data_IF_985812639613
#
_entry.id   IF_985812639613
#
_cell.length_a   1.000
_cell.length_b   1.000
_cell.length_c   1.000
_cell.angle_alpha   90.00
_cell.angle_beta   90.00
_cell.angle_gamma   90.00
#
_symmetry.space_group_name_H-M   'P 1'
#
loop_
_entity.id
_entity.type
_entity.pdbx_description
1 polymer ?
#
# COMPACT_ATOMS: atom_id res chain seq x y z
N UNK A 1 12.82 7.89 32.95
CA UNK A 1 12.07 8.32 31.85
C UNK A 1 11.08 7.80 30.90
N UNK A 2 9.91 7.96 30.73
CA UNK A 2 8.73 7.16 30.27
C UNK A 2 8.86 6.56 28.75
N UNK A 3 8.61 5.29 28.73
CA UNK A 3 8.75 4.83 27.28
C UNK A 3 8.50 5.59 26.52
N UNK A 4 7.63 6.35 26.36
CA UNK A 4 7.18 7.31 25.13
C UNK A 4 7.83 8.29 24.96
N UNK A 5 8.64 8.87 25.69
CA UNK A 5 9.98 9.65 25.67
C UNK A 5 11.18 8.81 25.52
N UNK A 6 11.40 7.81 25.56
CA UNK A 6 12.47 6.93 25.02
C UNK A 6 12.27 7.10 23.12
N UNK A 7 11.27 6.17 23.35
CA UNK A 7 10.93 6.17 22.02
C UNK A 7 10.81 7.32 20.81
N UNK A 8 10.47 8.71 21.84
CA UNK A 8 10.26 10.03 20.92
C UNK A 8 11.43 10.20 20.54
N UNK A 9 12.85 10.05 21.46
CA UNK A 9 14.11 10.95 21.07
C UNK A 9 14.49 10.00 20.35
N UNK A 10 14.31 8.36 19.98
CA UNK A 10 14.43 7.74 18.79
C UNK A 10 13.82 8.49 17.11
N UNK A 11 12.43 8.68 17.41
CA UNK A 11 11.97 9.03 16.60
C UNK A 11 12.21 10.46 15.92
N UNK A 12 12.60 11.39 16.97
CA UNK A 12 12.83 12.77 16.73
C UNK A 12 14.83 12.70 15.56
N UNK A 13 15.42 11.77 16.43
CA UNK A 13 16.70 11.13 15.44
C UNK A 13 16.03 10.95 14.19
N UNK A 14 15.44 10.27 13.30
CA UNK A 14 14.67 9.48 12.17
C UNK A 14 14.73 10.85 11.52
N UNK A 15 13.19 11.57 12.79
CA UNK A 15 13.07 13.37 11.68
C UNK A 15 14.21 14.31 11.43
N UNK A 16 15.12 14.05 12.05
CA UNK A 16 16.09 15.32 11.98
C UNK A 16 17.14 14.63 10.80
N UNK A 17 16.47 13.43 9.93
CA UNK A 17 17.71 13.14 8.48
C UNK A 17 17.20 14.22 7.56
N UNK A 18 17.72 14.32 6.77
CA UNK A 18 17.30 15.55 5.58
C UNK A 18 16.24 14.80 4.66
N UNK A 19 15.00 15.72 4.36
CA UNK A 19 14.13 15.38 3.90
C UNK A 19 13.10 14.78 4.45
N UNK A 20 14.00 13.64 5.78
CA UNK A 20 12.16 13.24 6.55
C UNK A 20 11.64 14.57 6.75
N UNK A 21 10.24 14.39 6.75
CA UNK A 21 9.28 14.86 7.33
C UNK A 21 8.23 15.15 8.50
N UNK A 22 8.11 13.60 8.97
CA UNK A 22 7.55 12.38 9.77
C UNK A 22 7.87 11.37 9.99
N UNK A 23 7.79 10.65 11.13
CA UNK A 23 8.07 9.16 11.54
C UNK A 23 7.01 8.90 12.79
N UNK A 24 6.16 8.27 12.72
CA UNK A 24 4.89 7.59 13.25
C UNK A 24 5.13 5.97 13.19
N UNK A 25 5.30 5.47 14.54
CA UNK A 25 5.50 4.18 15.08
C UNK A 25 3.94 4.18 15.27
N UNK A 26 3.11 2.45 14.89
CA UNK A 26 2.34 2.14 14.77
C UNK A 26 2.04 0.68 15.22
N UNK A 27 1.19 0.20 16.10
CA UNK A 27 0.88 -0.93 15.81
C UNK A 27 0.33 -1.98 15.04
N UNK A 28 0.43 -2.87 14.59
CA UNK A 28 -0.46 -3.76 13.67
C UNK A 28 -1.87 -3.72 13.63
N UNK A 29 -2.54 -3.36 14.89
CA UNK A 29 -4.26 -2.97 14.96
C UNK A 29 -4.01 -1.61 14.55
N UNK A 30 -3.07 -0.57 14.00
CA UNK A 30 -3.66 0.75 13.74
C UNK A 30 -3.53 1.35 14.88
N UNK A 31 -3.03 1.11 15.85
CA UNK A 31 -2.73 2.22 16.88
C UNK A 31 -1.63 3.00 17.23
N UNK A 32 -1.78 4.28 17.39
CA UNK A 32 -0.24 4.57 17.66
C UNK A 32 0.25 5.01 18.60
N UNK A 33 1.48 4.64 18.53
CA UNK A 33 2.78 4.43 19.67
C UNK A 33 3.01 5.77 19.94
N UNK A 34 3.50 6.17 18.93
CA UNK A 34 4.55 7.81 19.03
C UNK A 34 4.44 8.28 17.80
N UNK A 35 4.78 9.39 17.86
CA UNK A 35 5.75 10.59 16.26
C UNK A 35 6.22 11.55 16.58
N UNK A 36 6.84 11.55 15.60
CA UNK A 36 7.70 12.69 15.88
C UNK A 36 7.22 13.34 14.25
N UNK A 37 7.55 15.27 13.94
CA UNK A 37 7.31 15.63 12.53
C UNK A 37 6.79 16.83 12.52
N UNK A 38 6.34 17.21 11.80
CA UNK A 38 5.51 18.31 11.49
C UNK A 38 4.06 18.07 12.08
N UNK A 39 3.67 19.10 13.23
CA UNK A 39 2.05 19.07 13.52
C UNK A 39 1.07 18.43 13.29
N UNK A 40 1.04 17.03 13.12
CA UNK A 40 0.31 16.22 12.78
C UNK A 40 -1.27 16.68 14.09
N UNK A 41 -2.51 16.69 13.60
CA UNK A 41 -3.31 16.29 14.37
C UNK A 41 -3.43 15.08 15.29
N UNK A 42 -4.25 14.54 16.51
CA UNK A 42 -4.03 13.41 16.72
C UNK A 42 -5.45 12.64 15.94
N UNK A 43 -5.90 12.82 14.81
CA UNK A 43 -6.34 12.69 13.92
C UNK A 43 -6.17 11.99 12.99
N UNK A 44 -4.78 12.71 12.63
CA UNK A 44 -3.92 12.45 11.26
C UNK A 44 -3.40 11.43 11.71
N UNK A 45 -2.49 11.41 12.92
CA UNK A 45 -1.59 10.33 13.31
C UNK A 45 -2.22 9.04 13.39
N UNK A 46 -3.83 9.02 14.22
CA UNK A 46 -4.75 8.04 13.99
C UNK A 46 -5.00 7.47 12.42
N UNK A 47 -5.25 8.75 11.84
CA UNK A 47 -5.76 8.18 10.49
C UNK A 47 -4.30 7.54 9.22
N UNK A 48 -2.99 8.04 9.77
CA UNK A 48 -1.90 7.08 9.14
C UNK A 48 -1.76 6.05 9.80
N UNK A 49 -1.61 5.74 11.58
CA UNK A 49 -1.68 4.23 11.93
C UNK A 49 -2.31 3.33 10.95
N UNK A 50 -4.14 3.65 11.32
CA UNK A 50 -4.70 2.82 10.91
C UNK A 50 -4.29 2.38 8.93
N UNK A 51 -4.02 3.62 8.46
CA UNK A 51 -3.92 3.28 7.07
C UNK A 51 -2.69 2.13 6.58
N UNK A 52 -1.28 2.93 7.06
CA UNK A 52 -0.41 2.26 7.12
C UNK A 52 -0.27 0.67 7.82
N UNK A 53 -1.24 0.37 8.62
CA UNK A 53 -1.04 -0.97 8.95
C UNK A 53 -2.30 -1.91 8.05
N UNK A 54 -3.27 -0.91 7.95
CA UNK A 54 -3.90 -1.87 6.68
C UNK A 54 -3.46 -2.06 5.10
N UNK A 55 -2.33 -1.29 4.99
CA UNK A 55 -1.67 -1.38 3.89
C UNK A 55 -0.93 -2.59 4.13
N UNK A 56 0.06 -2.23 5.30
CA UNK A 56 1.24 -3.25 5.79
C UNK A 56 0.53 -4.56 5.98
N UNK A 57 -0.55 -4.86 6.09
CA UNK A 57 -0.99 -6.01 6.55
C UNK A 57 -1.77 -6.37 5.61
N UNK A 58 -1.91 -6.17 4.21
CA UNK A 58 -2.53 -6.60 2.79
C UNK A 58 -1.15 -7.10 2.36
N UNK A 59 -0.07 -5.72 2.41
CA UNK A 59 1.36 -6.33 2.11
C UNK A 59 1.84 -8.00 2.56
N UNK A 60 1.47 -8.24 4.04
CA UNK A 60 1.71 -9.77 4.28
C UNK A 60 0.71 -10.58 3.91
N UNK A 61 -0.24 -10.29 3.52
CA UNK A 61 -1.30 -11.25 2.88
C UNK A 61 -0.55 -11.34 1.50
N UNK A 62 -0.10 -10.64 0.50
CA UNK A 62 0.39 -10.82 -0.68
C UNK A 62 2.04 -11.32 -0.15
N UNK A 63 2.40 -11.26 0.28
CA UNK A 63 3.97 -11.70 0.89
C UNK A 63 4.37 -12.21 2.52
N UNK A 64 3.44 -14.07 2.56
CA UNK A 64 3.43 -13.59 4.31
C UNK A 64 5.03 -13.93 4.86
N UNK A 65 5.41 -14.26 3.97
CA UNK A 65 7.25 -14.76 4.49
C UNK A 65 8.29 -13.98 3.72
N UNK A 66 7.88 -13.11 3.23
CA UNK A 66 8.84 -12.61 2.14
C UNK A 66 9.16 -10.96 2.19
N UNK A 67 7.91 -10.15 2.61
CA UNK A 67 7.53 -9.03 3.09
C UNK A 67 8.66 -8.13 3.95
N UNK A 68 9.47 -7.26 3.24
CA UNK A 68 10.59 -6.47 4.02
C UNK A 68 10.05 -4.75 4.10
N UNK A 69 9.60 -4.26 3.36
CA UNK A 69 8.62 -3.21 3.45
C UNK A 69 8.28 -2.57 2.27
N UNK A 70 7.28 -1.82 2.37
CA UNK A 70 6.26 -1.18 1.40
C UNK A 70 6.95 0.70 1.14
N UNK A 71 7.11 0.83 0.17
CA UNK A 71 7.59 2.12 -0.71
C UNK A 71 6.14 2.93 -1.47
N UNK A 72 5.75 3.64 -1.13
CA UNK A 72 4.79 4.27 -1.43
C UNK A 72 5.25 5.62 -2.23
N UNK A 73 4.72 5.95 -3.38
CA UNK A 73 6.05 7.32 -4.12
C UNK A 73 4.83 7.84 -5.01
N UNK A 74 4.89 9.46 -4.48
CA UNK A 74 3.39 10.10 -5.46
C UNK A 74 4.84 11.13 -5.44
N UNK A 75 4.19 12.58 -6.16
CA UNK A 75 4.72 13.72 -6.57
C UNK A 75 5.01 14.69 -5.71
N UNK A 76 4.10 14.40 -4.41
CA UNK A 76 4.57 15.81 -3.37
C UNK A 76 5.25 15.11 -2.30
N UNK A 77 5.59 13.14 -2.13
CA UNK A 77 6.25 13.08 -0.90
C UNK A 77 6.61 11.61 -1.63
N UNK A 78 7.20 10.42 -0.90
CA UNK A 78 6.86 9.23 -0.50
C UNK A 78 6.87 8.76 0.97
N UNK A 79 6.26 7.62 0.98
CA UNK A 79 5.96 7.21 2.37
C UNK A 79 6.20 5.57 2.68
N UNK A 80 7.60 5.93 3.51
CA UNK A 80 8.11 4.14 4.02
C UNK A 80 7.03 3.65 4.76
N UNK A 81 6.74 2.47 5.25
CA UNK A 81 6.13 1.22 6.01
C UNK A 81 7.15 -0.03 5.98
N UNK A 82 8.24 0.16 6.85
CA UNK A 82 8.40 -0.70 7.70
C UNK A 82 8.19 -1.24 8.94
N UNK A 83 8.13 -2.40 9.05
CA UNK A 83 8.47 -3.33 10.18
C UNK A 83 9.59 -3.33 11.13
N UNK A 84 9.62 -3.64 12.14
CA UNK A 84 10.91 -3.08 13.54
C UNK A 84 11.32 -4.46 13.23
N UNK A 85 12.13 -5.50 11.92
CA UNK A 85 12.40 -6.84 12.16
C UNK A 85 13.94 -6.62 11.76
N UNK A 86 14.69 -5.57 12.33
CA UNK A 86 16.33 -5.90 12.62
C UNK A 86 16.42 -7.20 13.75
N UNK A 87 17.09 -7.35 13.46
CA UNK A 87 17.28 -8.86 14.94
C UNK A 87 18.04 -8.08 15.78
N UNK A 88 17.34 -8.21 16.52
CA UNK A 88 17.89 -7.47 18.05
C UNK A 88 18.93 -8.76 17.99
N UNK A 89 20.28 -8.39 18.73
CA UNK A 89 21.30 -9.46 19.14
C UNK A 89 20.61 -10.40 19.31
N UNK A 90 21.85 -11.61 18.67
CA UNK A 90 21.73 -12.77 19.18
C UNK A 90 21.20 -13.02 20.85
N UNK A 91 21.58 -12.73 21.75
CA UNK A 91 21.79 -12.96 23.11
C UNK A 91 20.02 -12.39 23.17
N UNK A 92 19.82 -10.99 22.89
CA UNK A 92 17.96 -10.99 23.03
C UNK A 92 17.17 -11.66 22.44
N UNK A 93 17.53 -12.17 21.05
CA UNK A 93 16.78 -13.12 20.89
C UNK A 93 16.80 -14.58 21.60
N UNK A 94 17.70 -14.90 22.18
CA UNK A 94 17.50 -15.45 23.04
C UNK A 94 16.87 -16.34 24.04
N UNK A 95 17.07 -14.94 25.15
CA UNK A 95 16.15 -14.40 26.03
C UNK A 95 14.93 -14.54 25.71
N UNK A 96 14.12 -13.40 24.80
CA UNK A 96 12.62 -13.31 24.47
C UNK A 96 12.32 -14.51 23.88
N UNK A 97 12.98 -15.65 23.15
CA UNK A 97 12.64 -16.99 23.39
C UNK A 97 12.70 -18.03 24.24
N UNK A 98 13.11 -17.82 25.41
CA UNK A 98 13.27 -18.45 27.02
C UNK A 98 12.03 -17.68 27.25
N UNK A 99 11.63 -16.62 27.12
CA UNK A 99 10.27 -15.85 27.62
C UNK A 99 9.04 -16.59 27.03
N UNK A 100 9.20 -16.85 26.05
CA UNK A 100 7.71 -17.82 25.58
C UNK A 100 7.35 -16.42 24.62
N UNK A 101 7.94 -14.87 24.23
CA UNK A 101 7.74 -14.20 23.69
C UNK A 101 8.07 -14.34 22.16
N UNK A 102 7.10 -14.83 21.55
CA UNK A 102 7.20 -15.61 19.92
C UNK A 102 7.22 -13.76 19.35
N UNK A 103 8.65 -13.28 18.54
CA UNK A 103 9.06 -12.61 18.10
C UNK A 103 8.17 -12.21 16.61
N UNK A 104 7.10 -11.77 16.92
CA UNK A 104 5.99 -11.76 15.53
C UNK A 104 6.53 -10.44 15.25
N UNK A 105 7.25 -10.58 13.78
CA UNK A 105 7.64 -9.80 12.84
C UNK A 105 7.34 -8.41 12.56
N UNK A 106 5.56 -8.89 12.93
CA UNK A 106 4.93 -7.60 12.08
C UNK A 106 3.83 -6.86 13.53
N UNK A 107 4.28 -6.75 14.51
CA UNK A 107 3.32 -6.11 15.15
C UNK A 107 3.54 -4.79 15.61
N UNK A 108 4.79 -4.51 15.22
CA UNK A 108 5.11 -2.86 15.14
C UNK A 108 5.37 -2.28 13.72
N UNK A 109 5.22 -1.41 13.25
CA UNK A 109 5.60 -1.07 12.24
C UNK A 109 6.33 0.42 12.07
N UNK A 110 7.21 1.08 10.87
CA UNK A 110 7.04 2.42 11.52
C UNK A 110 6.52 3.06 9.76
N UNK A 111 5.80 4.49 9.84
CA UNK A 111 5.48 5.06 8.38
C UNK A 111 6.28 6.19 8.97
N UNK A 112 7.20 6.46 7.79
CA UNK A 112 8.41 7.42 7.22
C UNK A 112 7.80 8.47 6.30
N UNK A 113 7.77 9.54 6.35
CA UNK A 113 6.90 10.10 5.25
C UNK A 113 7.96 11.27 4.81
N UNK A 114 8.63 11.21 3.56
CA UNK A 114 9.76 12.26 2.87
C UNK A 114 9.45 13.07 2.19
N UNK A 115 10.67 14.14 1.50
CA UNK A 115 10.26 14.64 0.56
C UNK A 115 10.74 13.48 -0.97
N UNK A 116 9.86 14.07 -2.27
CA UNK A 116 10.13 13.09 -3.19
C UNK A 116 11.38 12.74 -3.53
N UNK A 117 12.28 13.51 -3.75
CA UNK A 117 13.55 13.31 -4.13
C UNK A 117 14.66 12.68 -3.12
N UNK A 118 14.08 12.66 -1.90
CA UNK A 118 14.89 11.86 -0.78
C UNK A 118 15.35 10.65 -1.17
N UNK A 119 16.44 10.37 -0.97
CA UNK A 119 17.09 8.93 -1.13
C UNK A 119 16.61 7.46 0.67
N UNK A 120 15.71 7.37 0.18
CA UNK A 120 14.97 6.36 0.93
C UNK A 120 15.61 4.95 1.64
N UNK A 121 16.23 4.68 0.35
CA UNK A 121 17.19 3.43 1.04
C UNK A 121 18.70 4.08 2.22
N UNK A 122 19.04 5.09 1.61
CA UNK A 122 19.79 5.89 2.60
C UNK A 122 19.01 6.40 3.94
N UNK A 123 18.08 6.69 4.14
CA UNK A 123 16.99 7.36 5.03
C UNK A 123 17.15 5.51 5.93
N UNK A 124 16.78 4.28 5.16
CA UNK A 124 16.65 2.97 5.69
C UNK A 124 18.07 2.71 6.80
N UNK A 125 18.87 3.12 6.12
CA UNK A 125 20.44 2.21 6.56
C UNK A 125 20.51 3.17 8.05
N UNK A 126 20.32 4.78 7.58
CA UNK A 126 21.24 5.65 8.84
C UNK A 126 19.34 5.32 10.25
N UNK A 127 18.70 4.94 9.52
CA UNK A 127 17.52 4.63 10.77
C UNK A 127 17.87 3.18 11.46
N UNK A 128 17.94 2.37 10.67
CA UNK A 128 18.32 0.88 11.14
C UNK A 128 18.91 1.02 12.47
N UNK A 129 19.97 2.10 13.50
CA UNK A 129 20.37 1.65 14.77
C UNK A 129 18.83 2.41 15.28
N UNK A 130 18.41 3.20 14.74
CA UNK A 130 17.07 3.94 15.93
C UNK A 130 15.75 3.36 16.13
N UNK A 131 15.90 2.26 14.90
CA UNK A 131 14.38 1.12 15.26
C UNK A 131 15.07 0.33 15.63
N UNK A 132 16.42 -0.35 16.51
CA UNK A 132 16.89 -1.42 16.73
C UNK A 132 16.76 -0.67 18.46
N UNK A 133 16.94 0.20 18.11
CA UNK A 133 16.60 0.76 19.89
C UNK A 133 15.45 0.80 19.98
N UNK A 134 14.14 1.51 19.39
CA UNK A 134 12.71 1.30 19.51
C UNK A 134 13.06 0.30 19.64
N UNK A 135 13.04 -1.04 18.90
CA UNK A 135 12.24 -2.32 19.53
C UNK A 135 12.90 -3.28 20.89
N UNK A 136 14.18 -2.84 21.33
CA UNK A 136 14.68 -2.94 22.02
C UNK A 136 13.76 -2.36 23.70
N UNK A 137 13.54 -1.31 23.23
CA UNK A 137 12.84 -0.42 23.95
C UNK A 137 11.54 -1.18 24.47
N UNK A 138 11.15 -1.60 23.60
CA UNK A 138 9.57 -1.85 23.44
C UNK A 138 9.69 -3.31 24.30
N UNK A 139 10.60 -3.94 23.74
CA UNK A 139 10.76 -5.45 24.37
C UNK A 139 10.99 -5.57 25.66
N UNK A 140 12.13 -4.54 26.02
CA UNK A 140 12.66 -4.78 27.87
C UNK A 140 11.50 -4.10 28.67
N UNK A 141 10.46 -3.92 27.86
CA UNK A 141 9.20 -2.94 29.16
C UNK A 141 8.38 -4.19 29.26
N UNK A 142 8.39 -4.82 28.71
CA UNK A 142 7.70 -6.62 28.78
C UNK A 142 6.66 -7.04 30.33
N UNK A 143 6.01 -5.89 30.96
CA UNK A 143 5.16 -5.95 31.85
C UNK A 143 4.79 -4.72 31.94
N UNK A 144 4.71 -3.62 31.13
CA UNK A 144 4.15 -2.18 31.70
C UNK A 144 3.67 -1.41 30.33
N UNK A 145 4.19 -1.98 29.26
CA UNK A 145 3.70 -1.69 27.96
C UNK A 145 2.34 -2.07 27.45
N UNK A 146 0.91 -1.96 27.90
CA UNK A 146 -0.05 -1.81 27.08
C UNK A 146 -0.20 -0.13 26.99
N UNK A 147 -0.23 -0.28 25.57
CA UNK A 147 -0.20 1.22 25.00
C UNK A 147 -1.67 1.63 25.58
N UNK A 148 -2.03 2.47 25.53
CA UNK A 148 -3.14 2.80 26.43
C UNK A 148 -3.90 3.08 25.33
N UNK A 149 -4.70 1.83 25.59
CA UNK A 149 -6.14 1.57 24.54
C UNK A 149 -6.47 3.52 24.55
N UNK A 150 -6.07 4.13 23.93
CA UNK A 150 -7.60 5.39 23.70
C UNK A 150 -8.96 4.62 24.18
N UNK A 151 -9.52 4.59 25.23
CA UNK A 151 -10.71 4.32 24.96
C UNK A 151 -11.37 5.30 24.82
N UNK A 152 -11.31 5.38 23.56
CA UNK A 152 -12.62 5.86 22.70
C UNK A 152 -14.17 5.52 22.70
N UNK A 153 -14.42 6.32 23.72
CA UNK A 153 -16.41 5.97 24.50
C UNK A 153 -16.79 5.82 23.43
N UNK A 154 -18.04 5.02 23.35
CA UNK A 154 -18.80 4.19 22.48
C UNK A 154 -19.16 5.57 21.42
N UNK A 155 -19.27 6.77 22.01
CA UNK A 155 -19.97 7.89 21.39
C UNK A 155 -18.55 8.15 20.16
N UNK A 156 -17.37 7.81 20.65
CA UNK A 156 -16.18 8.26 19.79
C UNK A 156 -15.99 7.41 19.12
N UNK A 157 -16.32 6.23 19.53
CA UNK A 157 -16.23 4.94 18.09
C UNK A 157 -17.18 5.08 17.14
N UNK A 158 -18.34 5.44 17.53
CA UNK A 158 -19.44 5.83 16.37
C UNK A 158 -19.16 6.70 15.88
N UNK A 159 -18.51 7.64 16.46
CA UNK A 159 -18.48 9.14 15.02
C UNK A 159 -17.22 8.69 14.34
N UNK A 160 -16.20 7.85 14.46
CA UNK A 160 -15.65 7.41 13.90
C UNK A 160 -15.75 6.71 12.47
N UNK A 161 -16.92 5.72 13.26
CA UNK A 161 -17.27 4.68 12.01
C UNK A 161 -18.38 5.45 11.84
N UNK A 162 -18.85 6.43 11.89
CA UNK A 162 -19.97 7.79 11.21
C UNK A 162 -19.22 8.74 10.46
N UNK A 163 -17.68 8.79 10.58
CA UNK A 163 -16.81 9.37 9.75
C UNK A 163 -16.43 9.07 8.32
N UNK A 164 -16.13 7.56 8.89
CA UNK A 164 -15.73 6.50 7.87
C UNK A 164 -17.25 5.94 6.93
N UNK A 165 -18.67 6.37 8.01
CA UNK A 165 -19.44 5.78 6.53
C UNK A 165 -19.66 7.08 6.25
N UNK A 166 -19.99 7.35 4.88
CA UNK A 166 -20.06 8.51 3.47
C UNK A 166 -21.44 8.89 4.62
N UNK A 167 -21.43 10.17 4.75
CA UNK A 167 -22.79 11.16 5.15
C UNK A 167 -23.97 10.96 4.57
N UNK A 168 -25.02 9.53 4.71
CA UNK A 168 -25.65 9.21 4.16
C UNK A 168 -27.07 10.26 3.39
N UNK A 169 -26.68 11.19 4.34
CA UNK A 169 -28.08 12.02 4.70
C UNK A 169 -27.20 13.70 3.69
N UNK A 170 -26.85 13.82 2.67
CA UNK A 170 -26.25 14.22 1.53
C UNK A 170 -26.55 14.19 0.73
N UNK A 171 -28.17 14.07 -0.03
CA UNK A 171 -28.51 13.89 -1.09
C UNK A 171 -27.35 14.62 -2.14
N UNK A 172 -26.09 13.76 -2.38
CA UNK A 172 -25.31 13.51 -3.57
C UNK A 172 -26.36 13.20 -4.30
N UNK A 173 -26.86 14.12 -5.59
CA UNK A 173 -26.84 12.94 -6.65
C UNK A 173 -25.45 12.32 -6.95
N UNK A 174 -25.34 11.14 -6.17
CA UNK A 174 -24.01 9.95 -6.81
C UNK A 174 -25.19 9.98 -7.99
N UNK A 175 -24.32 10.52 -9.19
CA UNK A 175 -24.40 9.66 -10.76
C UNK A 175 -23.36 8.34 -10.20
N UNK A 176 -23.98 7.47 -9.71
CA UNK A 176 -23.38 6.48 -9.73
C UNK A 176 -23.01 5.53 -11.31
N UNK A 177 -21.59 6.87 -11.98
CA UNK A 177 -21.22 6.13 -12.79
C UNK A 177 -21.00 4.76 -12.77
N UNK A 178 -21.87 3.63 -12.96
CA UNK A 178 -21.11 2.20 -13.13
C UNK A 178 -19.55 2.71 -14.52
N UNK A 179 -18.65 2.80 -13.70
CA UNK A 179 -17.71 2.55 -14.67
C UNK A 179 -17.61 1.26 -15.21
N UNK A 180 -18.21 0.77 -15.63
CA UNK A 180 -18.42 -0.26 -17.20
C UNK A 180 -16.94 -0.34 -17.68
N UNK A 181 -15.60 -0.16 -17.93
CA UNK A 181 -15.05 -0.48 -18.63
C UNK A 181 -15.20 -1.51 -19.77
N UNK A 182 -15.23 -1.13 -20.82
CA UNK A 182 -16.19 -1.72 -22.05
C UNK A 182 -14.84 -2.15 -23.19
N UNK A 183 -13.63 -3.07 -22.59
CA UNK A 183 -12.43 -3.15 -23.45
C UNK A 183 -12.85 -3.66 -24.73
N UNK A 184 -12.69 -3.18 -26.05
CA UNK A 184 -13.02 -3.25 -27.24
C UNK A 184 -11.90 -4.45 -27.91
N UNK A 185 -12.18 -5.47 -28.41
CA UNK A 185 -11.63 -6.36 -28.36
C UNK A 185 -10.10 -5.94 -29.11
N UNK A 186 -10.13 -4.73 -29.84
CA UNK A 186 -8.56 -4.38 -30.25
C UNK A 186 -7.66 -3.84 -29.12
N UNK A 187 -8.22 -3.42 -27.93
CA UNK A 187 -7.52 -2.29 -27.26
C UNK A 187 -7.07 -3.87 -26.39
N UNK A 188 -8.13 -4.90 -26.43
CA UNK A 188 -7.74 -6.33 -25.53
C UNK A 188 -6.27 -6.85 -25.77
N UNK A 189 -6.51 -6.76 -27.31
CA UNK A 189 -5.52 -7.30 -28.15
C UNK A 189 -3.90 -6.18 -27.67
N UNK A 190 -4.39 -4.78 -27.86
CA UNK A 190 -3.09 -3.74 -27.62
C UNK A 190 -2.07 -3.92 -26.52
N UNK A 191 -3.11 -4.48 -25.67
CA UNK A 191 -2.96 -5.08 -24.00
C UNK A 191 -2.15 -5.99 -23.82
N UNK A 192 -2.68 -7.00 -24.00
CA UNK A 192 -1.67 -8.07 -24.58
C UNK A 192 -0.36 -8.13 -24.93
N UNK A 193 -0.38 -7.61 -26.00
CA UNK A 193 0.82 -6.93 -26.79
C UNK A 193 1.99 -6.23 -26.02
N UNK A 194 1.49 -4.91 -25.49
CA UNK A 194 1.94 -4.29 -24.45
C UNK A 194 2.84 -5.07 -23.30
N UNK A 195 2.25 -6.35 -22.66
CA UNK A 195 2.34 -7.19 -21.49
C UNK A 195 2.96 -7.89 -22.18
N UNK A 196 2.82 -8.62 -23.23
CA UNK A 196 4.13 -10.00 -24.18
C UNK A 196 5.10 -8.78 -24.20
N UNK A 197 5.58 -7.88 -24.64
CA UNK A 197 6.62 -6.87 -24.95
C UNK A 197 7.39 -6.48 -23.20
N UNK A 198 6.88 -6.36 -22.47
CA UNK A 198 7.34 -6.46 -21.27
C UNK A 198 7.55 -7.13 -20.18
N UNK A 199 7.19 -8.58 -21.03
CA UNK A 199 7.78 -10.13 -20.48
C UNK A 199 9.08 -10.09 -20.79
N UNK A 200 9.45 -9.91 -22.20
CA UNK A 200 10.43 -10.09 -23.06
C UNK A 200 11.58 -8.92 -22.24
N UNK A 201 11.13 -7.73 -22.22
CA UNK A 201 11.98 -6.44 -21.27
C UNK A 201 12.44 -6.96 -20.06
N UNK A 202 11.78 -7.80 -19.01
CA UNK A 202 11.96 -7.99 -17.81
C UNK A 202 12.28 -9.57 -17.61
N UNK A 203 13.25 -10.13 -17.28
CA UNK A 203 13.81 -10.97 -16.91
C UNK A 203 13.43 -11.08 -15.62
N UNK A 204 13.09 -12.72 -15.25
CA UNK A 204 12.34 -13.28 -13.78
C UNK A 204 11.04 -12.60 -13.33
N UNK A 205 10.43 -12.27 -14.63
CA UNK A 205 9.22 -11.64 -14.71
C UNK A 205 8.65 -13.26 -13.95
N UNK A 206 7.69 -13.17 -12.86
CA UNK A 206 7.08 -14.10 -12.25
C UNK A 206 4.90 -14.04 -13.37
N UNK A 207 4.92 -12.47 -12.68
CA UNK A 207 3.48 -12.54 -13.44
C UNK A 207 3.70 -10.65 -13.75
N UNK A 208 2.88 -10.23 -14.52
CA UNK A 208 2.01 -8.93 -15.11
C UNK A 208 0.60 -8.66 -15.06
N UNK A 209 0.11 -7.97 -14.38
CA UNK A 209 -1.63 -7.94 -15.02
C UNK A 209 -2.00 -6.59 -14.64
N UNK A 210 -2.97 -6.29 -15.35
CA UNK A 210 -3.81 -4.92 -15.51
C UNK A 210 -4.94 -5.36 -14.88
N UNK A 211 -5.69 -4.44 -14.06
CA UNK A 211 -6.40 -4.31 -13.03
C UNK A 211 -7.65 -3.11 -13.57
N UNK A 212 -8.71 -3.26 -13.93
CA UNK A 212 -10.18 -2.01 -13.69
C UNK A 212 -10.61 -1.89 -12.37
N UNK A 213 -11.71 -1.11 -12.54
CA UNK A 213 -12.14 -1.14 -10.85
C UNK A 213 -12.31 -2.22 -9.97
N UNK A 214 -12.46 -2.28 -9.29
CA UNK A 214 -12.70 -3.82 -8.32
C UNK A 214 -11.73 -5.05 -8.60
N UNK A 215 -10.65 -4.38 -9.16
CA UNK A 215 -9.49 -5.27 -8.89
C UNK A 215 -9.84 -6.46 -10.34
N UNK A 216 -10.79 -6.38 -11.01
CA UNK A 216 -11.29 -7.70 -12.09
C UNK A 216 -9.65 -7.23 -12.95
N UNK A 217 -9.32 -8.37 -13.65
CA UNK A 217 -7.93 -8.84 -14.15
C UNK A 217 -8.58 -8.62 -15.77
N UNK A 218 -8.26 -7.28 -17.00
CA UNK A 218 -8.11 -6.84 -17.55
C UNK A 218 -7.51 -7.64 -18.95
N UNK A 219 -6.23 -7.81 -18.29
CA UNK A 219 -5.36 -8.66 -18.94
C UNK A 219 -3.87 -8.96 -17.93
N UNK A 220 -3.78 -10.10 -18.24
CA UNK A 220 -2.31 -10.77 -17.63
C UNK A 220 -1.52 -11.55 -18.61
N UNK A 221 -0.44 -11.57 -18.01
CA UNK A 221 0.91 -12.58 -18.48
C UNK A 221 1.53 -13.32 -17.02
N UNK A 222 1.58 -14.72 -17.22
CA UNK A 222 2.24 -15.57 -16.40
C UNK A 222 3.40 -16.16 -16.99
N UNK A 223 4.38 -16.34 -16.15
CA UNK A 223 5.79 -17.08 -16.97
C UNK A 223 6.19 -17.99 -16.00
N UNK A 224 5.22 -18.33 -14.97
CA UNK A 224 6.11 -19.77 -13.75
C UNK A 224 4.25 -20.45 -13.61
N UNK A 225 4.36 -20.95 -14.21
CA UNK A 225 2.76 -21.96 -14.34
C UNK A 225 2.55 -22.82 -13.38
N UNK A 226 3.36 -23.08 -12.16
CA UNK A 226 2.93 -23.83 -10.85
C UNK A 226 1.78 -23.50 -10.17
N UNK A 227 0.53 -23.87 -10.17
CA UNK A 227 -0.34 -23.43 -9.30
C UNK A 227 -1.08 -21.92 -9.29
N UNK A 228 -0.75 -20.52 -9.78
CA UNK A 228 -0.50 -19.51 -9.29
C UNK A 228 -2.08 -19.04 -10.13
N UNK A 229 -2.68 -19.59 -11.12
CA UNK A 229 -3.81 -18.76 -12.04
C UNK A 229 -4.49 -18.31 -11.59
N UNK A 230 -5.10 -19.97 -10.29
CA UNK A 230 -6.26 -19.78 -9.25
C UNK A 230 -5.78 -18.86 -8.13
N UNK A 231 -4.93 -18.14 -8.11
CA UNK A 231 -4.18 -16.86 -7.17
C UNK A 231 -4.32 -15.81 -7.42
N UNK A 232 -4.17 -15.53 -8.44
CA UNK A 232 -4.07 -14.16 -9.57
C UNK A 232 -5.43 -13.26 -8.97
N UNK A 233 -6.59 -13.85 -9.53
CA UNK A 233 -7.63 -13.07 -8.66
C UNK A 233 -7.69 -12.68 -7.67
N UNK A 234 -7.52 -13.47 -6.68
CA UNK A 234 -7.11 -13.05 -5.07
C UNK A 234 -6.36 -11.45 -5.19
N UNK A 235 -4.88 -12.07 -5.81
CA UNK A 235 -3.62 -11.04 -5.74
C UNK A 235 -4.12 -10.16 -6.23
N UNK A 236 -4.86 -9.94 -7.75
CA UNK A 236 -5.03 -8.66 -8.20
C UNK A 236 -6.10 -7.91 -7.72
N UNK A 237 -6.84 -8.38 -6.78
CA UNK A 237 -7.95 -7.93 -5.56
C UNK A 237 -7.39 -7.77 -4.54
N UNK A 238 -6.24 -8.34 -4.16
CA UNK A 238 -5.94 -7.23 -2.52
C UNK A 238 -4.82 -6.22 -3.32
N UNK A 239 -4.09 -6.87 -4.76
CA UNK A 239 -3.39 -5.20 -4.81
C UNK A 239 -4.00 -4.13 -5.29
N UNK A 240 -5.01 -4.18 -6.08
CA UNK A 240 -5.69 -3.20 -6.07
C UNK A 240 -6.58 -2.70 -5.02
N UNK A 241 -7.12 -2.95 -3.79
CA UNK A 241 -6.79 -2.37 -2.55
C UNK A 241 -6.07 -1.96 -1.76
N UNK A 242 -4.73 -2.86 -1.62
CA UNK A 242 -3.77 -1.90 -1.11
C UNK A 242 -3.07 -0.35 -1.85
N UNK A 243 -3.55 -0.78 -2.83
CA UNK A 243 -3.55 0.67 -3.81
C UNK A 243 -4.22 1.94 -3.42
N UNK A 244 -5.64 1.48 -3.68
CA UNK A 244 -6.84 2.44 -3.32
C UNK A 244 -6.41 2.93 -1.45
N UNK A 245 -6.15 2.08 -0.65
CA UNK A 245 -5.45 2.48 0.65
C UNK A 245 -4.23 3.80 1.03
N UNK A 246 -3.23 3.16 -0.21
CA UNK A 246 -2.23 3.92 -0.09
C UNK A 246 -2.43 5.38 -0.77
N UNK A 247 -3.64 5.24 -1.87
CA UNK A 247 -3.92 6.24 -2.43
C UNK A 247 -4.69 7.69 -1.23
N UNK A 248 -5.99 7.18 -0.57
CA UNK A 248 -6.43 7.65 0.47
C UNK A 248 -5.40 7.84 1.60
N UNK A 249 -4.34 7.26 1.68
CA UNK A 249 -3.51 7.75 3.04
C UNK A 249 -2.43 8.76 2.23
N UNK A 250 -1.80 8.68 0.90
CA UNK A 250 -1.31 9.80 0.52
C UNK A 250 -2.39 11.18 0.41
N UNK A 251 -3.29 11.28 0.11
CA UNK A 251 -4.12 12.34 -0.05
C UNK A 251 -4.55 12.53 1.44
N UNK A 252 -4.61 11.75 2.31
CA UNK A 252 -4.81 12.93 3.95
C UNK A 252 -3.19 13.25 4.22
N UNK A 253 -2.48 12.72 4.09
CA UNK A 253 -0.70 13.56 4.24
C UNK A 253 -0.78 14.65 3.48
N UNK A 254 -0.74 14.27 2.55
CA UNK A 254 -0.19 15.29 1.51
C UNK A 254 -0.90 15.93 0.30
N UNK A 255 -1.97 15.71 0.20
CA UNK A 255 -3.09 16.23 -0.70
C UNK A 255 -2.54 15.67 -2.08
N UNK A 256 -1.72 14.49 -1.70
CA UNK A 256 -1.68 13.91 -3.13
C UNK A 256 -1.96 12.83 -3.76
N UNK A 257 -2.06 12.11 -4.66
CA UNK A 257 -2.35 10.54 -5.34
C UNK A 257 -1.36 9.80 -5.36
N UNK A 258 -1.17 8.44 -4.88
CA UNK A 258 0.08 7.80 -5.23
C UNK A 258 0.20 7.15 -6.69
N UNK A 259 1.60 7.38 -7.45
CA UNK A 259 1.67 6.81 -8.52
C UNK A 259 2.08 5.75 -8.55
N UNK A 260 3.03 5.10 -7.41
CA UNK A 260 3.50 3.38 -7.75
C UNK A 260 3.50 3.10 -6.34
N UNK A 261 4.11 1.83 -6.04
CA UNK A 261 3.89 1.08 -4.75
C UNK A 261 5.03 0.49 -5.22
N UNK A 262 5.83 -0.20 -4.61
CA UNK A 262 7.02 -1.11 -4.39
C UNK A 262 6.75 -1.83 -2.57
N UNK A 263 6.39 -3.31 -3.03
CA UNK A 263 6.58 -4.39 -2.53
C UNK A 263 7.97 -4.65 -2.22
N UNK A 264 9.04 -4.73 -1.28
CA UNK A 264 10.39 -5.22 -1.19
C UNK A 264 10.48 -6.42 -0.67
N UNK A 265 10.07 -7.08 -0.76
CA UNK A 265 10.32 -9.03 -0.21
C UNK A 265 12.20 -9.33 -0.55
N UNK A 266 12.06 -10.51 -0.02
CA UNK A 266 13.61 -10.70 0.44
C UNK A 266 14.02 -11.13 -1.03
N UNK A 267 13.68 -12.43 -1.68
CA UNK A 267 13.27 -12.80 -2.92
C UNK A 267 12.82 -12.21 -4.28
N UNK A 268 12.25 -11.12 -4.23
CA UNK A 268 11.15 -10.66 -5.38
C UNK A 268 11.06 -8.96 -4.90
N UNK A 269 10.54 -7.90 -6.05
CA UNK A 269 9.69 -7.05 -6.22
C UNK A 269 8.33 -7.30 -6.55
N UNK A 270 7.42 -6.65 -6.23
CA UNK A 270 6.28 -6.35 -6.55
C UNK A 270 6.04 -4.92 -6.46
N UNK A 271 5.75 -4.56 -8.22
CA UNK A 271 5.73 -2.99 -8.00
C UNK A 271 3.67 -2.97 -8.32
N UNK A 272 3.28 -2.00 -8.01
CA UNK A 272 1.72 -1.46 -8.59
C UNK A 272 1.94 -0.37 -8.89
N UNK A 273 1.04 -0.05 -10.03
CA UNK A 273 1.58 1.54 -10.58
C UNK A 273 -0.12 1.94 -10.85
N UNK A 274 -0.36 3.16 -10.70
CA UNK A 274 -1.43 3.79 -10.77
C UNK A 274 -1.79 4.17 -12.23
N UNK A 275 -3.07 3.96 -12.69
CA UNK A 275 -3.51 3.98 -14.07
C UNK A 275 -5.18 4.83 -14.23
N UNK A 276 -5.04 5.85 -13.21
CA UNK A 276 -6.41 6.39 -12.67
C UNK A 276 -6.89 5.74 -12.08
N UNK A 277 -8.52 4.87 -12.31
CA UNK A 277 -9.27 3.76 -12.10
C UNK A 277 -9.00 2.49 -12.03
N UNK A 278 -7.40 2.14 -12.56
CA UNK A 278 -6.97 0.98 -12.89
C UNK A 278 -5.57 1.13 -12.38
N UNK A 279 -4.84 -0.33 -12.09
CA UNK A 279 -3.66 -0.35 -11.56
C UNK A 279 -2.81 -1.61 -12.85
N UNK A 280 -1.77 -1.08 -13.22
CA UNK A 280 -0.85 -2.10 -13.29
C UNK A 280 0.18 -2.78 -12.40
N UNK A 281 0.50 -4.11 -12.24
CA UNK A 281 0.84 -4.48 -11.12
C UNK A 281 1.50 -6.19 -11.54
N UNK A 282 2.92 -5.80 -11.44
CA UNK A 282 3.65 -6.88 -11.62
C UNK A 282 4.98 -7.69 -10.64
N UNK A 283 5.21 -8.78 -10.37
CA UNK A 283 6.02 -9.40 -9.54
C UNK A 283 7.79 -9.96 -10.48
N UNK A 284 7.83 -10.18 -10.45
CA UNK A 284 9.64 -10.05 -10.04
C UNK A 284 10.72 -10.80 -9.09
N UNK A 285 11.50 -11.75 -10.31
CA UNK A 285 12.65 -11.51 -8.69
C UNK A 285 14.05 -10.90 -8.73
N UNK A 286 14.63 -10.86 -8.12
CA UNK A 286 15.80 -10.15 -7.74
C UNK A 286 17.11 -10.38 -8.17
N UNK A 287 17.28 -11.61 -8.90
CA UNK A 287 18.50 -12.85 -8.97
C UNK A 287 18.93 -12.07 -10.33
N UNK A 288 18.29 -11.36 -11.48
CA UNK A 288 19.16 -10.82 -12.74
C UNK A 288 18.70 -9.31 -13.41
N UNK A 289 18.20 -8.28 -12.32
CA UNK A 289 18.71 -7.15 -12.51
C UNK A 289 18.57 -6.33 -11.63
N UNK A 290 19.47 -5.04 -11.47
CA UNK A 290 19.32 -4.04 -10.44
C UNK A 290 17.76 -3.25 -10.51
N UNK A 291 17.68 -3.13 -9.17
CA UNK A 291 16.62 -2.17 -9.08
C UNK A 291 16.27 -0.87 -10.19
N UNK A 292 17.52 -0.42 -10.12
CA UNK A 292 17.28 1.14 -10.62
C UNK A 292 17.24 0.72 -12.38
N UNK A 293 17.55 -0.32 -13.16
CA UNK A 293 17.23 -0.34 -14.47
C UNK A 293 15.78 -0.72 -14.51
N UNK A 294 14.85 -1.67 -13.55
CA UNK A 294 13.59 -1.84 -13.64
C UNK A 294 12.83 -0.52 -13.64
N UNK A 295 13.32 0.10 -12.51
CA UNK A 295 12.26 1.59 -12.44
C UNK A 295 12.44 2.58 -13.82
N UNK A 296 13.69 2.01 -14.37
CA UNK A 296 13.65 2.74 -15.55
C UNK A 296 12.63 2.25 -16.85
N UNK A 297 12.69 1.28 -16.96
CA UNK A 297 11.48 0.40 -17.95
C UNK A 297 10.16 0.03 -17.04
N UNK A 298 9.66 0.06 -16.59
CA UNK A 298 8.51 0.21 -16.04
C UNK A 298 7.16 1.38 -16.09
N UNK A 299 7.77 2.55 -16.09
CA UNK A 299 6.87 3.46 -16.40
C UNK A 299 6.97 3.63 -17.77
N UNK A 300 7.72 3.49 -18.97
CA UNK A 300 7.95 3.69 -20.06
C UNK A 300 6.53 2.60 -20.21
N UNK A 301 5.89 1.27 -19.88
CA UNK A 301 4.95 0.54 -19.73
C UNK A 301 3.46 0.99 -19.45
N UNK A 302 4.13 1.05 -17.99
CA UNK A 302 3.19 1.91 -17.24
C UNK A 302 2.27 3.33 -18.33
N UNK A 303 3.07 4.04 -18.98
CA UNK A 303 2.08 5.29 -19.80
C UNK A 303 1.67 4.51 -21.05
N UNK A 304 2.19 3.65 -21.58
CA UNK A 304 1.62 3.07 -22.96
C UNK A 304 0.01 2.50 -22.38
N UNK A 305 0.49 1.73 -21.50
CA UNK A 305 -0.98 1.68 -20.88
C UNK A 305 -1.70 2.23 -20.42
N UNK A 306 -1.58 3.20 -20.07
CA UNK A 306 -2.59 4.18 -19.32
C UNK A 306 -3.05 5.01 -20.43
N UNK A 307 -2.52 4.89 -21.62
CA UNK A 307 -2.97 5.49 -22.80
C UNK A 307 -3.99 4.88 -23.31
N UNK A 308 -3.88 3.34 -23.45
CA UNK A 308 -5.04 2.50 -24.20
C UNK A 308 -5.79 2.18 -22.97
N UNK A 309 -5.63 2.07 -21.60
CA UNK A 309 -6.73 2.32 -20.86
C UNK A 309 -7.70 3.33 -21.07
N UNK A 310 -7.38 5.45 -20.86
CA UNK A 310 -7.87 6.50 -21.36
C UNK A 310 -8.69 6.65 -21.96
N UNK A 311 -8.14 5.65 -23.73
CA UNK A 311 -8.86 5.70 -24.75
C UNK A 311 -10.22 4.47 -24.85
N UNK A 312 -9.98 3.54 -24.08
CA UNK A 312 -10.87 2.82 -23.82
C UNK A 312 -12.36 3.36 -22.99
N UNK A 313 -11.91 4.44 -21.71
CA UNK A 313 -12.73 5.06 -21.02
C UNK A 313 -13.42 6.46 -22.21
N UNK A 314 -12.95 6.49 -23.17
CA UNK A 314 -13.63 7.73 -23.78
C UNK A 314 -14.41 6.65 -25.32
N UNK A 315 -14.25 5.76 -25.36
CA UNK A 315 -15.17 4.99 -26.36
C UNK A 315 -16.61 4.74 -25.58
N UNK A 316 -16.27 4.91 -24.32
CA UNK A 316 -18.34 4.62 -23.90
C UNK A 316 -19.10 5.83 -24.29
N UNK A 317 -19.77 5.42 -25.23
CA UNK A 317 -20.75 6.35 -25.15
C UNK A 317 -21.41 6.51 -23.77
N UNK A 318 -21.51 7.25 -22.80
CA UNK A 318 -21.77 8.01 -21.84
C UNK A 318 -23.65 7.96 -21.94
N UNK A 319 -24.03 6.41 -22.35
CA UNK A 319 -25.53 6.78 -22.06
C UNK A 319 -25.54 6.56 -20.92
N UNK A 320 -26.38 7.30 -19.87
CA UNK A 320 -26.54 7.45 -18.06
C UNK A 320 -27.58 5.65 -18.01
N UNK A 321 -26.72 5.12 -16.78
CA UNK A 321 -27.57 3.97 -16.76
C UNK A 321 -28.69 4.51 -16.38
N UNK A 322 -29.85 4.50 -16.97
CA UNK A 322 -31.37 4.92 -17.15
C UNK A 322 -31.79 3.58 -16.35
N UNK A 323 -32.66 3.29 -15.30
CA UNK A 323 -32.91 2.32 -14.74
C UNK A 323 -34.57 1.95 -15.76
N UNK A 324 -34.88 3.42 -16.05
CA UNK A 324 -36.54 3.61 -16.43
C UNK A 324 -36.20 2.62 -18.18
N UNK A 325 -35.55 2.80 -18.84
CA UNK A 325 -35.25 2.24 -20.02
C UNK A 325 -35.16 1.01 -20.03
N UNK A 326 -34.30 0.07 -19.07
CA UNK A 326 -33.80 -1.34 -19.01
C UNK A 326 -35.14 -2.20 -18.71
N UNK A 327 -36.15 -1.61 -18.00
CA UNK A 327 -37.18 -1.74 -16.88
C UNK A 327 -38.37 -1.77 -18.23
N UNK A 328 -38.70 -0.35 -19.39
CA UNK A 328 -39.29 -0.64 -20.63
C UNK A 328 -38.65 -1.48 -21.72
N UNK A 329 -37.74 -2.16 -20.95
CA UNK A 329 -36.96 -3.23 -22.52
C UNK A 329 -37.53 -4.64 -21.86
N UNK A 330 -37.51 -5.05 -20.49
CA UNK A 330 -38.04 -6.05 -19.75
C UNK A 330 -39.59 -6.27 -20.35
N UNK A 331 -40.42 -5.34 -19.95
CA UNK A 331 -41.77 -5.29 -20.30
C UNK A 331 -42.72 -5.97 -22.03
N UNK A 332 -41.24 -5.24 -22.66
CA UNK A 332 -41.99 -5.05 -23.78
C UNK A 332 -41.71 -6.57 -24.58
N UNK A 333 -41.20 -7.37 -23.99
CA UNK A 333 -40.40 -8.82 -24.14
C UNK A 333 -41.16 -9.74 -23.08
N UNK A 334 -42.46 -9.61 -22.56
CA UNK A 334 -43.04 -10.54 -21.89
C UNK A 334 -44.59 -11.10 -22.69
#
# INVERSE_FOLDING_TARGET
MDLREKIGIHLDQIKQLKGVENAVLTQRDGNPIQSAGVWFSKDEIFNVSSATSAIFNVGIHLHPNDLKYILIEGKKAKILIAPLNSPIHYSLNRILQQQGILDNKHEFFIAITAQPNTNLGGIFLQTSECLKKIKTTLITSGESFKPPLVQFDEQRIQSIIKGFNVKENENFNFKVSSFSLNLSENISMELRKVLSNFSIAIPDLKYAYITIEGGFIASKILKNTNDKEKNLDNISAMSYSLFQTANRCAWLLKKMNAESILLDCENSFQFIHGLGKAIFSTEMGKSRQKLGLIRLIIPQFSNKIHSLIKRASEIQDQRPFDIKTMLGELIIKG
#
